data_IF_445185739719
#
_entry.id   IF_445185739719
#
_cell.length_a   1.000
_cell.length_b   1.000
_cell.length_c   1.000
_cell.angle_alpha   90.00
_cell.angle_beta   90.00
_cell.angle_gamma   90.00
#
_symmetry.space_group_name_H-M   'P 1'
#
loop_
_entity.id
_entity.type
_entity.pdbx_description
1 polymer ?
#
# COMPACT_ATOMS: atom_id res chain seq x y z
N UNK A 1 15.96 -20.05 10.42
CA UNK A 1 17.26 -19.70 10.19
C UNK A 1 18.50 -19.96 11.59
N UNK A 2 18.27 -19.96 12.15
CA UNK A 2 19.86 -20.73 12.82
C UNK A 2 20.38 -22.16 12.13
N UNK A 3 19.53 -23.16 11.32
CA UNK A 3 20.31 -24.22 10.55
C UNK A 3 21.10 -23.79 9.29
N UNK A 4 20.77 -22.21 8.79
CA UNK A 4 21.55 -21.84 7.55
C UNK A 4 22.93 -20.93 8.44
N UNK A 5 22.92 -20.39 9.57
CA UNK A 5 24.03 -20.02 10.16
C UNK A 5 24.92 -21.18 10.62
N UNK A 6 24.18 -22.17 10.91
CA UNK A 6 25.25 -23.12 11.89
C UNK A 6 25.74 -24.09 10.65
N UNK A 7 25.40 -23.99 9.46
CA UNK A 7 25.87 -25.01 8.28
C UNK A 7 26.86 -24.08 7.65
N UNK A 8 26.53 -22.36 7.49
CA UNK A 8 27.54 -21.77 7.32
C UNK A 8 28.92 -21.85 8.47
N UNK A 9 28.83 -21.57 9.15
CA UNK A 9 29.71 -21.96 10.05
C UNK A 9 30.63 -23.42 10.41
N UNK A 10 29.82 -24.51 10.20
CA UNK A 10 30.60 -25.85 10.04
C UNK A 10 31.24 -26.09 8.35
N UNK A 11 30.71 -25.00 7.34
CA UNK A 11 31.37 -25.02 5.93
C UNK A 11 32.99 -24.21 6.42
N UNK A 12 32.64 -22.88 7.37
CA UNK A 12 34.05 -22.33 7.44
C UNK A 12 35.08 -22.98 8.44
N UNK A 13 34.82 -23.34 9.04
CA UNK A 13 35.50 -24.50 10.08
C UNK A 13 36.33 -25.80 9.11
N UNK A 14 35.50 -25.97 8.28
CA UNK A 14 35.55 -26.96 7.64
C UNK A 14 36.88 -26.64 6.32
N UNK A 15 36.33 -25.61 5.81
CA UNK A 15 37.39 -24.81 5.47
C UNK A 15 39.10 -24.32 5.93
N UNK A 16 38.43 -24.17 6.90
CA UNK A 16 40.24 -23.67 7.71
C UNK A 16 40.63 -25.14 7.66
N UNK A 17 39.96 -26.50 7.96
CA UNK A 17 40.54 -27.57 8.34
C UNK A 17 40.69 -28.53 7.09
N UNK A 18 40.80 -27.30 5.70
CA UNK A 18 41.79 -27.96 4.17
C UNK A 18 43.52 -27.90 3.56
N UNK A 19 43.52 -26.97 5.21
CA UNK A 19 44.98 -26.45 4.49
C UNK A 19 44.86 -25.60 3.53
N UNK A 20 43.98 -25.03 2.37
CA UNK A 20 43.49 -24.40 1.44
C UNK A 20 44.66 -22.76 1.54
N UNK A 21 45.85 -23.04 0.97
CA UNK A 21 46.58 -21.77 0.59
C UNK A 21 45.49 -20.89 0.83
N UNK A 22 45.30 -19.71 1.37
CA UNK A 22 44.86 -18.74 1.11
C UNK A 22 45.52 -17.96 -0.20
N UNK A 23 46.64 -17.96 -0.59
CA UNK A 23 47.78 -17.27 -1.64
C UNK A 23 46.64 -18.23 -2.64
N UNK A 24 46.41 -19.24 -3.19
CA UNK A 24 45.84 -19.85 -4.36
C UNK A 24 44.49 -19.33 -4.71
N UNK A 25 44.51 -19.07 -6.29
CA UNK A 25 43.31 -18.51 -6.61
C UNK A 25 41.99 -19.15 -6.08
N UNK A 26 42.00 -20.77 -6.00
CA UNK A 26 41.07 -21.63 -5.19
C UNK A 26 40.55 -20.95 -3.95
N UNK A 27 41.45 -21.09 -3.04
CA UNK A 27 41.51 -20.63 -1.41
C UNK A 27 40.20 -19.34 -1.57
N UNK A 28 41.16 -18.04 -2.21
CA UNK A 28 40.70 -16.58 -2.67
C UNK A 28 39.43 -16.99 -2.79
N UNK A 29 38.84 -17.90 -3.79
CA UNK A 29 37.41 -17.51 -4.18
C UNK A 29 36.43 -18.19 -3.23
N UNK A 30 36.54 -19.48 -2.29
CA UNK A 30 35.65 -20.00 -1.48
C UNK A 30 35.82 -19.40 -0.43
N UNK A 31 36.86 -18.44 -0.24
CA UNK A 31 36.73 -17.51 1.07
C UNK A 31 35.67 -16.67 0.64
N UNK A 32 35.64 -15.96 -0.19
CA UNK A 32 34.72 -15.17 -0.48
C UNK A 32 33.36 -15.39 -0.94
N UNK A 33 33.04 -16.60 -1.32
CA UNK A 33 31.99 -17.03 -1.41
C UNK A 33 31.53 -17.45 0.33
N UNK A 34 32.40 -18.16 0.86
CA UNK A 34 32.01 -17.97 2.05
C UNK A 34 31.15 -16.79 3.07
N UNK A 35 32.26 -15.95 2.51
CA UNK A 35 31.97 -14.68 2.95
C UNK A 35 30.65 -13.71 2.87
N UNK A 36 30.44 -13.83 1.51
CA UNK A 36 28.92 -13.39 0.51
C UNK A 36 28.06 -14.03 1.41
N UNK A 37 27.94 -14.99 1.76
CA UNK A 37 26.66 -16.87 1.92
C UNK A 37 26.69 -16.17 3.83
N UNK A 38 27.73 -15.40 4.85
CA UNK A 38 27.20 -14.76 5.87
C UNK A 38 26.76 -13.47 5.99
N UNK A 39 26.77 -12.72 4.66
CA UNK A 39 26.22 -11.42 4.51
C UNK A 39 25.17 -11.68 4.45
N UNK A 40 24.89 -12.49 3.43
CA UNK A 40 23.20 -12.69 2.86
C UNK A 40 22.22 -13.35 3.95
N UNK A 41 23.05 -14.52 4.94
CA UNK A 41 22.42 -14.74 5.99
C UNK A 41 22.25 -13.89 7.08
N UNK A 42 23.08 -12.79 7.15
CA UNK A 42 22.41 -11.77 7.77
C UNK A 42 21.63 -10.34 7.34
N UNK A 43 21.62 -10.10 5.88
CA UNK A 43 20.36 -9.77 5.47
C UNK A 43 19.00 -10.24 5.82
N UNK A 44 19.13 -11.61 5.50
CA UNK A 44 17.76 -12.54 5.44
C UNK A 44 17.43 -12.25 7.19
N UNK A 45 18.59 -12.49 7.91
CA UNK A 45 17.61 -11.96 9.44
C UNK A 45 17.17 -10.96 9.62
N UNK A 46 17.85 -9.92 9.37
CA UNK A 46 17.43 -8.27 9.35
C UNK A 46 15.89 -8.60 8.40
N UNK A 47 15.53 -8.96 7.52
CA UNK A 47 14.74 -8.93 6.43
C UNK A 47 13.61 -10.18 7.23
N UNK A 48 13.73 -11.06 7.97
CA UNK A 48 12.82 -11.64 8.68
C UNK A 48 12.04 -10.91 9.50
N UNK A 49 12.96 -10.62 10.92
CA UNK A 49 12.91 -9.35 11.39
C UNK A 49 11.52 -8.14 11.16
N UNK A 50 12.14 -8.05 9.99
CA UNK A 50 10.74 -6.95 9.58
C UNK A 50 9.62 -7.16 9.01
N UNK A 51 9.75 -8.31 8.58
CA UNK A 51 8.28 -9.00 7.98
C UNK A 51 7.64 -9.53 9.67
N UNK A 52 8.19 -10.20 10.20
CA UNK A 52 7.67 -10.54 11.50
C UNK A 52 6.67 -9.45 12.22
N UNK A 53 7.91 -8.31 12.16
CA UNK A 53 6.88 -6.61 12.34
C UNK A 53 6.01 -6.33 11.67
N UNK A 54 6.22 -6.48 10.63
CA UNK A 54 5.05 -6.37 9.64
C UNK A 54 3.43 -7.07 9.84
N UNK A 55 3.97 -8.81 10.17
CA UNK A 55 2.55 -9.29 10.31
C UNK A 55 2.23 -8.57 11.32
N UNK A 56 2.73 -8.56 12.71
CA UNK A 56 2.23 -7.50 13.96
C UNK A 56 1.33 -6.55 13.72
N UNK A 57 2.09 -5.52 12.76
CA UNK A 57 0.70 -4.33 12.21
C UNK A 57 -0.09 -5.30 11.59
N UNK A 58 -0.04 -5.51 10.98
CA UNK A 58 -0.95 -5.96 9.90
C UNK A 58 -1.98 -7.06 11.01
N UNK A 59 -1.77 -7.59 11.87
CA UNK A 59 -2.40 -7.96 12.90
C UNK A 59 -3.32 -7.20 13.84
N UNK A 60 -2.70 -6.00 13.89
CA UNK A 60 -3.10 -4.85 14.99
C UNK A 60 -4.31 -3.94 13.88
N UNK A 61 -4.01 -4.04 12.63
CA UNK A 61 -4.85 -3.12 11.76
C UNK A 61 -6.05 -4.03 11.81
N UNK A 62 -6.12 -5.51 11.93
CA UNK A 62 -6.89 -6.40 11.61
C UNK A 62 -7.86 -6.55 12.95
N UNK A 63 -7.44 -6.21 14.14
CA UNK A 63 -8.19 -6.38 15.41
C UNK A 63 -8.89 -4.66 15.54
N UNK A 64 -8.20 -3.92 14.81
CA UNK A 64 -8.85 -2.14 15.05
C UNK A 64 -9.97 -2.45 14.00
N UNK A 65 -10.01 -3.04 13.14
CA UNK A 65 -11.09 -3.15 11.84
C UNK A 65 -12.16 -4.23 12.48
N UNK A 66 -12.10 -5.08 13.11
CA UNK A 66 -13.03 -6.09 13.89
C UNK A 66 -13.43 -5.04 14.69
N UNK A 67 -12.83 -4.29 15.97
CA UNK A 67 -13.72 -3.10 16.67
C UNK A 67 -14.85 -2.23 16.16
N UNK A 68 -14.14 -1.90 14.65
CA UNK A 68 -14.92 -0.65 13.61
C UNK A 68 -16.48 -1.91 13.05
N UNK A 69 -15.91 -3.28 12.75
CA UNK A 69 -17.14 -4.09 12.65
C UNK A 69 -17.85 -4.11 13.44
N UNK A 70 -17.64 -4.37 14.79
CA UNK A 70 -18.57 -4.67 15.71
C UNK A 70 -19.24 -3.18 15.68
N UNK A 71 -18.55 -2.15 16.24
CA UNK A 71 -19.27 -0.77 16.46
C UNK A 71 -20.35 -0.31 15.48
N UNK A 72 -20.05 -0.85 14.12
CA UNK A 72 -20.93 -0.58 13.20
C UNK A 72 -22.35 -1.78 12.71
N UNK A 73 -21.86 -2.68 13.54
CA UNK A 73 -22.34 -3.62 13.21
C UNK A 73 -23.26 -4.22 13.98
N UNK A 74 -23.29 -4.05 15.14
CA UNK A 74 -24.07 -4.35 16.46
C UNK A 74 -25.13 -3.32 16.86
N UNK A 75 -25.25 -2.30 16.19
CA UNK A 75 -26.64 -1.55 16.41
C UNK A 75 -27.73 -2.10 15.40
N UNK A 76 -27.36 -3.16 14.37
CA UNK A 76 -28.67 -2.92 13.53
C UNK A 76 -28.61 -4.94 12.90
N UNK A 77 -29.51 -5.33 13.76
CA UNK A 77 -30.22 -6.69 13.54
C UNK A 77 -30.92 -6.32 12.02
N UNK A 78 -31.22 -5.64 11.83
CA UNK A 78 -31.75 -4.53 11.00
C UNK A 78 -31.23 -4.80 9.57
N UNK A 79 -29.98 -4.81 8.97
CA UNK A 79 -29.26 -4.33 7.97
C UNK A 79 -29.50 -5.73 6.97
N UNK A 80 -29.97 -6.94 7.05
CA UNK A 80 -29.87 -7.65 6.77
C UNK A 80 -31.32 -7.81 6.20
N UNK A 81 -32.27 -6.84 5.80
CA UNK A 81 -33.10 -6.79 5.13
C UNK A 81 -33.05 -7.90 3.74
N UNK A 82 -33.18 -8.90 3.50
CA UNK A 82 -33.28 -9.74 2.60
C UNK A 82 -34.16 -8.91 1.52
N UNK A 83 -33.12 -8.67 0.30
CA UNK A 83 -33.71 -7.64 -0.68
C UNK A 83 -34.71 -8.96 -1.19
N UNK A 84 -36.35 -8.81 -0.72
CA UNK A 84 -37.24 -9.60 -1.64
C UNK A 84 -36.85 -10.27 -2.92
N UNK A 85 -36.72 -11.09 -2.87
CA UNK A 85 -36.13 -12.07 -4.38
C UNK A 85 -37.35 -11.65 -5.06
N UNK A 86 -37.42 -10.23 -5.82
CA UNK A 86 -38.43 -9.96 -6.69
C UNK A 86 -38.32 -8.67 -7.43
N UNK A 87 -37.08 -7.87 -7.54
CA UNK A 87 -36.65 -7.63 -8.16
C UNK A 87 -34.77 -7.63 -8.24
N UNK A 88 -34.72 -8.63 -9.25
CA UNK A 88 -33.67 -9.16 -10.18
C UNK A 88 -32.48 -8.18 -10.01
N UNK A 89 -31.99 -8.80 -8.62
CA UNK A 89 -30.35 -7.84 -8.66
C UNK A 89 -29.38 -8.99 -9.72
N UNK A 90 -29.29 -7.93 -10.88
CA UNK A 90 -28.02 -8.40 -11.61
C UNK A 90 -26.80 -8.36 -10.87
N UNK A 91 -26.38 -10.07 -10.79
CA UNK A 91 -24.94 -10.16 -10.52
C UNK A 91 -24.29 -10.19 -11.82
N UNK A 92 -23.57 -8.98 -11.66
CA UNK A 92 -22.37 -8.27 -12.21
C UNK A 92 -21.17 -9.36 -12.12
N UNK A 93 -21.08 -10.02 -13.49
CA UNK A 93 -20.01 -11.16 -12.96
C UNK A 93 -19.36 -10.02 -13.64
N UNK A 94 -18.23 -9.65 -12.29
CA UNK A 94 -17.42 -8.77 -11.88
C UNK A 94 -15.74 -9.42 -12.94
N UNK A 95 -15.86 -10.58 -13.34
CA UNK A 95 -14.81 -11.48 -13.78
C UNK A 95 -14.37 -11.28 -15.67
N UNK A 96 -15.43 -10.67 -15.87
CA UNK A 96 -15.17 -10.33 -17.55
C UNK A 96 -15.55 -8.91 -18.21
N UNK A 97 -14.84 -7.91 -17.81
CA UNK A 97 -14.28 -6.50 -18.87
C UNK A 97 -13.35 -6.09 -18.50
N UNK A 98 -12.59 -5.73 -19.73
CA UNK A 98 -11.48 -4.99 -19.33
C UNK A 98 -12.17 -3.37 -19.62
N UNK A 99 -12.81 -3.06 -18.85
CA UNK A 99 -13.77 -1.36 -18.62
C UNK A 99 -13.54 -1.04 -16.98
N UNK A 100 -12.67 -1.46 -16.21
CA UNK A 100 -11.99 -1.34 -14.93
C UNK A 100 -11.93 0.82 -15.35
N UNK A 101 -12.70 1.49 -15.77
CA UNK A 101 -13.09 2.73 -15.70
C UNK A 101 -14.59 3.19 -15.88
N UNK A 102 -15.44 3.31 -14.38
CA UNK A 102 -16.02 4.23 -14.37
C UNK A 102 -15.83 5.30 -13.35
N UNK A 103 -15.16 5.95 -13.32
CA UNK A 103 -15.01 7.76 -12.47
C UNK A 103 -15.42 8.82 -13.80
N UNK A 104 -16.12 8.80 -14.49
CA UNK A 104 -16.82 9.94 -15.64
C UNK A 104 -18.52 10.05 -15.87
N UNK A 105 -19.09 9.75 -14.11
CA UNK A 105 -20.33 10.42 -14.18
C UNK A 105 -20.96 11.30 -13.45
N UNK A 106 -20.09 12.38 -13.38
CA UNK A 106 -20.73 13.75 -12.56
C UNK A 106 -20.06 15.21 -13.51
N UNK A 107 -20.05 15.06 -14.84
CA UNK A 107 -19.65 16.51 -15.35
C UNK A 107 -21.06 17.02 -15.63
N UNK A 108 -21.81 16.50 -14.91
CA UNK A 108 -23.02 17.24 -15.55
C UNK A 108 -24.17 18.25 -14.50
N UNK A 109 -23.61 18.00 -13.25
CA UNK A 109 -24.42 18.53 -12.42
C UNK A 109 -24.18 20.30 -11.75
N UNK A 110 -24.74 20.87 -12.03
CA UNK A 110 -24.23 22.34 -11.37
C UNK A 110 -24.41 22.19 -9.89
N UNK A 111 -23.90 21.59 -9.28
CA UNK A 111 -23.54 21.57 -7.53
C UNK A 111 -22.99 23.27 -7.44
N UNK A 112 -23.60 23.72 -6.61
CA UNK A 112 -23.28 25.14 -5.86
C UNK A 112 -22.13 24.84 -5.06
N UNK A 113 -20.66 25.04 -5.45
CA UNK A 113 -19.95 24.93 -4.40
C UNK A 113 -20.39 25.75 -2.81
N UNK A 114 -19.70 25.41 -1.56
CA UNK A 114 -20.41 25.89 -0.37
C UNK A 114 -19.37 27.22 -0.34
N UNK A 115 -18.39 26.99 -0.42
CA UNK A 115 -17.07 28.06 -0.68
C UNK A 115 -16.07 28.53 -1.46
N UNK A 116 -15.57 29.39 -2.03
CA UNK A 116 -14.74 29.78 -3.02
C UNK A 116 -14.05 31.12 -2.49
N UNK A 117 -12.63 30.49 -2.79
CA UNK A 117 -11.45 31.37 -2.12
C UNK A 117 -11.06 31.84 -3.54
N UNK A 118 -10.98 32.70 -4.02
CA UNK A 118 -9.36 33.60 -4.89
C UNK A 118 -8.33 34.32 -4.29
N UNK A 119 -7.70 33.56 -5.03
CA UNK A 119 -6.18 34.58 -4.88
C UNK A 119 -5.21 34.57 -5.78
N UNK A 120 -4.21 35.25 -6.11
CA UNK A 120 -3.62 35.33 -7.30
C UNK A 120 -2.24 34.33 -7.46
N UNK A 121 -1.96 33.59 -8.63
CA UNK A 121 -0.52 32.87 -8.52
C UNK A 121 0.81 33.51 -8.64
N UNK A 122 1.20 32.93 -7.23
CA UNK A 122 2.64 33.47 -6.90
C UNK A 122 3.42 33.74 -8.64
N UNK A 123 3.32 32.89 -9.32
CA UNK A 123 3.97 32.92 -10.52
C UNK A 123 4.07 33.81 -11.98
N UNK A 124 2.61 33.35 -12.49
CA UNK A 124 1.86 34.39 -13.01
C UNK A 124 1.00 35.36 -13.28
N UNK A 125 0.65 35.54 -11.58
CA UNK A 125 -0.49 36.52 -11.59
C UNK A 125 -1.81 36.29 -11.87
N UNK A 126 -1.87 35.04 -12.46
CA UNK A 126 -3.24 35.12 -12.90
C UNK A 126 -4.46 34.29 -11.52
N UNK A 127 -5.41 35.07 -11.46
CA UNK A 127 -6.34 34.56 -10.35
C UNK A 127 -6.73 33.38 -10.59
N UNK A 128 -6.76 32.44 -8.98
CA UNK A 128 -6.97 31.05 -9.15
C UNK A 128 -8.12 31.39 -8.33
N UNK A 129 -8.90 30.49 -8.34
CA UNK A 129 -10.48 29.91 -7.90
C UNK A 129 -10.20 28.79 -6.99
N UNK A 130 -10.70 28.59 -6.02
CA UNK A 130 -10.02 27.15 -5.23
C UNK A 130 -11.76 27.07 -5.02
N UNK A 131 -12.06 26.19 -5.53
CA UNK A 131 -13.93 26.10 -4.67
C UNK A 131 -13.66 24.44 -3.65
N UNK A 132 -14.51 24.71 -2.73
CA UNK A 132 -14.26 24.00 -1.25
C UNK A 132 -15.81 23.36 -1.16
N UNK A 133 -16.22 22.18 -1.00
CA UNK A 133 -17.26 21.17 -1.46
C UNK A 133 -17.72 20.01 0.14
N UNK A 134 -18.32 19.68 0.72
CA UNK A 134 -18.17 18.62 1.85
C UNK A 134 -19.58 17.91 1.36
N UNK A 135 -18.76 16.96 0.88
CA UNK A 135 -20.16 15.77 0.79
C UNK A 135 -21.23 15.23 1.66
N UNK A 136 -22.32 14.06 1.75
CA UNK A 136 -23.43 13.93 1.94
C UNK A 136 -22.30 13.09 3.37
N UNK A 137 -21.24 12.38 3.27
CA UNK A 137 -20.33 11.99 3.76
C UNK A 137 -19.75 12.32 5.20
N UNK A 138 -19.49 13.60 4.50
CA UNK A 138 -18.34 14.31 5.59
C UNK A 138 -17.08 14.74 4.93
N UNK A 139 -17.08 14.43 3.45
CA UNK A 139 -15.34 14.50 2.99
C UNK A 139 -15.37 16.01 2.24
N UNK A 140 -14.22 16.81 3.04
CA UNK A 140 -13.86 17.31 2.05
C UNK A 140 -13.07 17.66 0.13
N UNK A 141 -13.77 17.98 -0.58
CA UNK A 141 -12.97 18.03 -1.78
C UNK A 141 -12.83 19.57 -2.48
N UNK A 142 -11.94 19.74 -3.20
CA UNK A 142 -10.68 20.87 -3.74
C UNK A 142 -11.40 20.86 -5.39
N UNK A 143 -11.85 21.71 -5.50
CA UNK A 143 -11.73 21.73 -7.32
C UNK A 143 -11.13 23.64 -8.17
N UNK A 144 -9.51 23.57 -8.34
CA UNK A 144 -8.62 24.28 -8.77
C UNK A 144 -9.40 24.80 -10.32
N UNK A 145 -9.83 26.23 -10.46
CA UNK A 145 -10.11 27.07 -11.87
C UNK A 145 -8.93 27.89 -11.78
N UNK A 146 -8.28 28.16 -12.72
CA UNK A 146 -8.30 27.31 -14.79
C UNK A 146 -7.71 26.51 -14.34
N UNK A 147 -8.10 25.16 -14.53
CA UNK A 147 -7.44 23.75 -14.53
C UNK A 147 -6.32 24.17 -15.84
N UNK A 148 -4.92 24.55 -15.60
CA UNK A 148 -4.11 24.52 -16.68
C UNK A 148 -3.02 23.48 -16.78
N UNK A 149 -3.34 22.31 -17.40
CA UNK A 149 -3.43 20.77 -17.65
C UNK A 149 -3.97 19.68 -16.77
N UNK A 150 -4.70 18.47 -17.82
CA UNK A 150 -4.93 17.48 -17.17
C UNK A 150 -3.88 16.92 -16.01
N UNK A 151 -3.65 16.89 -15.30
CA UNK A 151 -3.38 16.15 -14.27
C UNK A 151 -4.33 16.18 -12.78
N UNK A 152 -4.14 14.54 -12.89
CA UNK A 152 -5.60 13.45 -11.98
C UNK A 152 -5.47 14.72 -10.83
N UNK A 153 -6.36 14.49 -9.73
CA UNK A 153 -6.53 15.13 -8.51
C UNK A 153 -5.43 14.82 -7.82
N UNK A 154 -4.56 16.09 -7.24
CA UNK A 154 -3.65 14.86 -5.92
C UNK A 154 -4.36 14.76 -5.05
N UNK A 155 -4.84 13.19 -5.04
CA UNK A 155 -5.37 12.88 -3.54
C UNK A 155 -4.28 13.21 -2.81
N UNK A 156 -4.40 13.88 -1.02
CA UNK A 156 -3.48 13.54 -0.07
C UNK A 156 -3.23 11.89 0.47
N UNK A 157 -2.29 11.57 0.18
CA UNK A 157 -2.34 9.82 1.38
C UNK A 157 -2.21 10.19 2.87
#
# INVERSE_FOLDING_TARGET
>A
MESLAKRISYLRGWTDGLELEESSREGRILSEIIQILDEMSGELRALNARVEETESYVEAVDEDLADLEWFLYDEEDDLYETVDDDEAAAVYDLDDSEDAWVYDRWRDRGEAYETAYEFPCPSCQEIIFLHESTDDEGYHHYVIEPCRDQREPINPT
#
